data_IF_651946511378
#
_entry.id   IF_651946511378
#
_cell.length_a   1.000
_cell.length_b   1.000
_cell.length_c   1.000
_cell.angle_alpha   90.00
_cell.angle_beta   90.00
_cell.angle_gamma   90.00
#
_symmetry.space_group_name_H-M   'P 1'
#
loop_
_entity.id
_entity.type
_entity.pdbx_description
1 polymer ?
#
# COMPACT_ATOMS: atom_id res chain seq x y z
N UNK A 1 26.46 -6.07 14.04
CA UNK A 1 27.23 -4.71 14.50
C UNK A 1 25.99 -3.94 14.06
N UNK A 2 25.38 -3.04 14.89
CA UNK A 2 24.41 -2.32 14.04
C UNK A 2 24.61 -1.32 13.42
N UNK A 3 24.52 -1.26 11.98
CA UNK A 3 25.00 -0.30 11.00
C UNK A 3 24.62 1.41 10.76
N UNK A 4 23.30 1.43 12.04
CA UNK A 4 22.42 2.69 12.41
C UNK A 4 22.78 3.36 13.30
N UNK A 5 22.52 4.61 13.18
CA UNK A 5 22.73 5.60 14.98
C UNK A 5 21.63 6.55 14.98
N UNK A 6 21.71 6.79 16.24
CA UNK A 6 20.39 7.45 16.74
C UNK A 6 19.59 7.68 17.78
N UNK A 7 19.52 8.54 18.66
CA UNK A 7 18.38 8.03 19.77
C UNK A 7 17.11 8.53 19.58
N UNK A 8 16.59 8.78 18.83
CA UNK A 8 15.55 9.54 18.21
C UNK A 8 15.10 8.74 17.04
N UNK A 9 15.71 8.97 16.00
CA UNK A 9 15.88 8.24 14.71
C UNK A 9 16.72 7.29 14.43
N UNK A 10 16.75 6.27 13.82
CA UNK A 10 17.67 5.44 12.99
C UNK A 10 18.66 5.28 12.11
N UNK A 11 19.57 6.25 11.40
CA UNK A 11 19.84 6.49 10.77
C UNK A 11 21.10 5.67 9.49
N UNK A 12 21.15 5.34 9.21
CA UNK A 12 22.16 4.99 8.30
C UNK A 12 23.33 6.15 7.12
N UNK A 13 24.48 6.70 7.89
CA UNK A 13 25.17 7.02 7.19
C UNK A 13 25.72 6.89 6.10
N UNK A 14 25.74 7.41 4.86
CA UNK A 14 26.63 7.32 3.34
C UNK A 14 27.93 6.44 3.57
N UNK A 15 28.61 6.66 4.55
CA UNK A 15 30.33 5.78 5.21
C UNK A 15 29.43 4.61 5.82
N UNK A 16 28.93 4.32 6.38
CA UNK A 16 27.99 3.24 7.18
C UNK A 16 27.74 2.12 5.76
N UNK A 17 26.86 2.87 4.98
CA UNK A 17 26.09 2.32 4.10
C UNK A 17 26.80 1.69 3.13
N UNK A 18 27.96 2.39 2.35
CA UNK A 18 28.96 2.02 1.48
C UNK A 18 29.53 0.79 1.39
N UNK A 19 29.92 0.51 2.83
CA UNK A 19 31.09 -1.05 2.70
C UNK A 19 30.06 -1.93 2.95
N UNK A 20 28.41 -1.97 2.98
CA UNK A 20 27.54 -3.08 3.23
C UNK A 20 27.78 -4.46 2.27
N UNK A 21 28.12 -5.77 2.45
CA UNK A 21 28.39 -6.30 1.60
C UNK A 21 27.11 -6.65 0.66
N UNK A 22 27.34 -6.91 -0.65
CA UNK A 22 26.06 -7.27 -1.35
C UNK A 22 26.78 -8.24 -2.79
N UNK A 23 25.84 -9.35 -2.78
CA UNK A 23 26.01 -10.65 -3.49
C UNK A 23 24.75 -9.68 -4.37
N UNK A 24 25.77 -9.83 -5.99
CA UNK A 24 24.81 -9.61 -7.16
C UNK A 24 24.65 -10.95 -8.14
N UNK A 25 23.73 -11.21 -8.15
CA UNK A 25 23.58 -12.08 -9.08
C UNK A 25 23.46 -12.25 -10.66
N UNK A 26 24.06 -12.96 -11.43
CA UNK A 26 23.94 -12.40 -12.56
C UNK A 26 22.53 -12.39 -13.31
N UNK A 27 22.87 -11.60 -14.61
CA UNK A 27 21.26 -10.75 -14.74
C UNK A 27 20.03 -12.06 -15.38
N UNK A 28 20.31 -13.39 -15.89
CA UNK A 28 19.17 -13.93 -16.06
C UNK A 28 18.55 -13.93 -14.60
N UNK A 29 19.18 -14.17 -13.74
CA UNK A 29 18.73 -14.70 -12.44
C UNK A 29 18.07 -13.66 -11.60
N UNK A 30 18.53 -12.57 -11.71
CA UNK A 30 17.78 -11.13 -11.04
C UNK A 30 16.65 -10.92 -11.99
N UNK A 31 16.89 -11.24 -13.25
CA UNK A 31 15.20 -10.69 -14.11
C UNK A 31 14.09 -11.48 -13.78
N UNK A 32 14.50 -13.17 -13.84
CA UNK A 32 13.82 -14.03 -13.48
C UNK A 32 12.89 -13.51 -12.13
N UNK A 33 13.68 -13.29 -10.73
CA UNK A 33 13.60 -12.86 -9.27
C UNK A 33 12.70 -11.88 -9.86
N UNK A 34 12.79 -10.91 -10.47
CA UNK A 34 12.10 -9.26 -10.45
C UNK A 34 10.78 -9.46 -11.10
N UNK A 35 10.53 -10.95 -11.95
CA UNK A 35 8.84 -10.59 -12.88
C UNK A 35 8.43 -11.63 -11.75
N UNK A 36 8.66 -12.55 -10.81
CA UNK A 36 8.30 -13.36 -10.48
C UNK A 36 7.92 -12.63 -8.96
N UNK A 37 9.01 -11.99 -8.10
CA UNK A 37 8.55 -10.68 -7.14
C UNK A 37 7.59 -9.44 -7.30
N UNK A 38 7.97 -8.83 -8.57
CA UNK A 38 7.32 -7.84 -9.00
C UNK A 38 5.53 -8.56 -8.59
N UNK A 39 5.13 -9.45 -9.64
CA UNK A 39 3.25 -9.56 -9.84
C UNK A 39 3.19 -9.40 -8.59
N UNK A 40 3.70 -9.98 -7.05
CA UNK A 40 3.35 -9.99 -5.69
C UNK A 40 3.20 -8.32 -5.28
N UNK A 41 4.59 -7.46 -5.49
CA UNK A 41 4.06 -6.16 -5.25
C UNK A 41 3.27 -5.47 -6.07
N UNK A 42 3.16 -5.69 -7.24
CA UNK A 42 1.56 -5.06 -8.08
C UNK A 42 0.50 -5.60 -7.24
N UNK A 43 0.41 -6.45 -7.09
CA UNK A 43 -0.90 -7.09 -6.55
C UNK A 43 -1.26 -6.61 -5.04
N UNK A 44 -0.11 -6.17 -3.84
CA UNK A 44 0.34 -6.22 -2.79
C UNK A 44 -0.46 -4.06 -3.04
N UNK A 45 -0.10 -3.40 -3.65
CA UNK A 45 -0.01 -2.46 -3.83
C UNK A 45 -1.34 -2.30 -4.44
N UNK A 46 -1.93 -2.90 -5.43
CA UNK A 46 -3.17 -2.57 -5.71
C UNK A 46 -4.25 -3.20 -4.01
N UNK A 47 -3.90 -3.86 -3.36
CA UNK A 47 -4.52 -4.38 -1.91
C UNK A 47 -4.62 -3.06 -1.03
N UNK A 48 -3.65 -2.45 -1.21
CA UNK A 48 -3.26 -1.34 -0.01
C UNK A 48 -4.38 -0.34 -0.95
N UNK A 49 -4.02 0.11 -2.14
CA UNK A 49 -5.34 1.01 -2.55
C UNK A 49 -6.87 0.86 -2.39
N UNK A 50 -7.18 -0.45 -2.94
CA UNK A 50 -8.45 -0.86 -2.63
C UNK A 50 -8.87 -0.77 -1.71
N UNK A 51 -7.73 -0.95 0.11
CA UNK A 51 -8.32 -1.27 0.86
C UNK A 51 -8.38 0.44 1.35
N UNK A 52 -7.63 1.36 1.29
CA UNK A 52 -7.90 2.66 1.39
C UNK A 52 -9.11 3.19 0.92
N UNK A 53 -9.11 3.26 0.16
CA UNK A 53 -11.10 3.51 -0.88
C UNK A 53 -11.69 3.02 -0.01
N UNK A 54 -12.11 1.59 0.02
CA UNK A 54 -13.10 0.70 1.32
C UNK A 54 -13.06 1.15 2.08
N UNK A 55 -12.14 1.74 3.29
CA UNK A 55 -12.13 2.56 4.75
C UNK A 55 -12.41 3.83 4.70
N UNK A 56 -12.11 4.76 3.24
CA UNK A 56 -12.49 5.78 3.00
C UNK A 56 -14.40 6.23 2.79
N UNK A 57 -14.84 4.87 2.19
CA UNK A 57 -16.06 4.89 1.77
C UNK A 57 -16.81 4.16 2.87
N UNK A 58 -16.33 3.87 3.78
CA UNK A 58 -17.07 3.06 5.49
C UNK A 58 -17.30 4.87 6.02
N UNK A 59 -16.02 5.07 6.40
CA UNK A 59 -15.77 6.55 7.05
C UNK A 59 -16.53 7.68 6.64
N UNK A 60 -16.95 7.37 5.68
CA UNK A 60 -17.83 8.70 4.30
C UNK A 60 -19.26 8.38 4.49
N UNK A 61 -19.39 6.82 4.40
CA UNK A 61 -21.25 6.66 4.45
C UNK A 61 -21.75 5.88 6.02
N UNK A 62 -20.70 5.35 6.45
CA UNK A 62 -21.33 5.42 8.08
C UNK A 62 -21.98 6.13 8.73
N UNK A 63 -21.55 7.22 8.50
CA UNK A 63 -21.87 8.47 9.60
C UNK A 63 -23.72 9.28 9.10
N UNK A 64 -23.54 9.01 7.86
CA UNK A 64 -24.88 9.62 7.04
C UNK A 64 -25.92 8.32 6.87
N UNK A 65 -25.68 7.34 7.17
CA UNK A 65 -26.53 6.23 7.36
C UNK A 65 -26.95 6.08 8.72
N UNK A 66 -25.54 6.29 9.83
CA UNK A 66 -26.92 6.06 11.21
C UNK A 66 -27.43 7.28 11.39
N UNK A 67 -27.13 8.59 11.08
CA UNK A 67 -27.41 9.92 10.67
C UNK A 67 -29.24 10.09 10.29
N UNK A 68 -29.25 9.19 9.20
CA UNK A 68 -30.44 8.99 8.56
C UNK A 68 -30.74 9.82 7.65
N UNK A 69 -29.28 10.80 7.08
CA UNK A 69 -29.83 12.00 6.13
C UNK A 69 -29.29 10.95 5.28
N UNK A 70 -28.66 9.54 4.44
CA UNK A 70 -28.68 8.52 3.25
C UNK A 70 -29.49 7.21 4.13
N UNK A 71 -30.99 7.06 3.26
CA UNK A 71 -31.35 6.24 3.06
C UNK A 71 -31.50 5.00 2.18
N UNK A 72 -31.31 3.63 2.45
CA UNK A 72 -30.56 2.71 1.41
C UNK A 72 -31.24 2.91 0.15
N UNK A 73 -33.08 2.64 0.11
CA UNK A 73 -33.85 2.71 -1.11
C UNK A 73 -33.70 3.77 -1.77
N UNK A 74 -33.47 5.24 -1.53
CA UNK A 74 -33.22 6.58 -2.18
C UNK A 74 -31.83 5.86 -2.51
N UNK A 75 -30.36 5.60 -2.27
CA UNK A 75 -29.51 5.49 -2.54
C UNK A 75 -29.31 4.53 -3.76
N UNK A 76 -30.05 3.79 -3.44
CA UNK A 76 -30.25 2.37 -4.51
C UNK A 76 -30.47 2.86 -5.98
N UNK A 77 -31.87 3.93 -5.73
CA UNK A 77 -32.36 4.29 -6.79
C UNK A 77 -31.41 5.30 -7.92
N UNK A 78 -30.81 5.94 -6.96
CA UNK A 78 -29.80 6.83 -7.30
C UNK A 78 -28.47 6.17 -7.93
N UNK A 79 -28.29 5.29 -7.70
CA UNK A 79 -27.33 4.62 -8.22
C UNK A 79 -27.65 3.69 -9.62
N UNK A 80 -28.78 3.44 -9.45
CA UNK A 80 -29.65 2.91 -10.76
C UNK A 80 -29.56 3.29 -12.17
N UNK A 81 -29.99 4.93 -11.63
CA UNK A 81 -30.27 5.76 -12.62
C UNK A 81 -28.80 6.35 -13.35
N UNK A 82 -27.47 5.83 -12.89
CA UNK A 82 -25.99 6.43 -13.38
C UNK A 82 -25.56 5.24 -14.06
N UNK A 83 -26.04 4.00 -13.90
CA UNK A 83 -25.35 2.86 -14.52
C UNK A 83 -26.31 2.91 -16.18
#
# INVERSE_FOLDING_TARGET
MANANGSTFQEISKKNFRPLPCVVAPDPVRSAFRDLAGTWFDRLAGLCAENANLAALRDSLLPRLMSGELRIREAEKQVEEVV
#
